data_IF_918221439848
#
_entry.id   IF_918221439848
#
_cell.length_a   1.000
_cell.length_b   1.000
_cell.length_c   1.000
_cell.angle_alpha   90.00
_cell.angle_beta   90.00
_cell.angle_gamma   90.00
#
_symmetry.space_group_name_H-M   'P 1'
#
loop_
_entity.id
_entity.type
_entity.pdbx_description
1 polymer ?
#
# COMPACT_ATOMS: atom_id res chain seq x y z
N UNK A 1 -22.87 8.49 12.64
CA UNK A 1 -22.34 7.61 11.31
C UNK A 1 -22.10 5.73 11.67
N UNK A 2 -22.96 5.33 10.58
CA UNK A 2 -22.84 4.22 10.63
C UNK A 2 -21.18 3.49 10.20
N UNK A 3 -20.82 2.55 10.93
CA UNK A 3 -19.28 1.91 10.79
C UNK A 3 -19.80 0.94 9.72
N UNK A 4 -18.64 0.75 8.44
CA UNK A 4 -18.90 -0.12 7.42
C UNK A 4 -18.06 -1.59 8.12
N UNK A 5 -18.72 -2.48 7.78
CA UNK A 5 -18.05 -3.96 8.66
C UNK A 5 -16.83 -4.08 7.99
N UNK A 6 -15.62 -4.60 8.53
CA UNK A 6 -14.36 -4.83 7.92
C UNK A 6 -14.00 -6.19 8.66
N UNK A 7 -13.40 -6.93 7.51
CA UNK A 7 -12.74 -8.09 7.66
C UNK A 7 -11.29 -8.11 7.39
N UNK A 8 -10.50 -8.86 8.55
CA UNK A 8 -8.74 -8.92 7.37
C UNK A 8 -9.03 -10.43 7.05
N UNK A 9 -7.97 -10.26 6.23
CA UNK A 9 -7.60 -11.72 5.67
C UNK A 9 -6.12 -11.37 4.98
N UNK A 10 -5.60 -12.93 5.32
CA UNK A 10 -4.20 -12.76 5.29
C UNK A 10 -4.17 -13.24 3.80
N UNK A 11 -2.83 -12.36 3.12
CA UNK A 11 -3.29 -12.80 1.46
C UNK A 11 -1.62 -12.48 1.15
N UNK A 12 -1.07 -13.33 0.40
CA UNK A 12 0.22 -12.97 -0.08
C UNK A 12 0.43 -12.08 -1.06
N UNK A 13 1.51 -11.38 -1.05
CA UNK A 13 2.01 -10.69 -2.27
C UNK A 13 2.61 -11.28 -3.19
N UNK A 14 3.33 -12.14 -3.24
CA UNK A 14 3.87 -13.28 -4.34
C UNK A 14 4.89 -11.99 -4.84
N UNK A 15 5.69 -11.11 -4.03
CA UNK A 15 6.70 -10.18 -4.23
C UNK A 15 7.81 -10.40 -2.97
N UNK A 16 8.84 -9.34 -2.73
CA UNK A 16 10.24 -9.74 -2.15
C UNK A 16 9.14 -9.13 -0.45
N UNK A 17 9.57 -9.90 0.64
CA UNK A 17 9.24 -9.20 1.71
C UNK A 17 9.49 -7.83 2.08
N UNK A 18 10.97 -7.07 1.32
CA UNK A 18 10.81 -5.72 1.08
C UNK A 18 11.02 -5.75 -0.33
N UNK A 19 9.87 -4.75 -1.08
CA UNK A 19 9.79 -4.44 -2.46
C UNK A 19 11.03 -3.19 -2.22
N UNK A 20 11.75 -3.21 -3.42
CA UNK A 20 12.57 -1.97 -3.50
C UNK A 20 12.51 -1.50 -4.95
N UNK A 21 11.60 -1.60 -5.54
CA UNK A 21 10.99 -0.06 -6.74
C UNK A 21 9.02 0.30 -6.54
N UNK A 22 8.55 0.76 -7.11
CA UNK A 22 7.48 1.49 -7.02
C UNK A 22 6.07 0.46 -7.86
N UNK A 23 7.20 -0.73 -8.60
CA UNK A 23 6.57 -1.22 -9.60
C UNK A 23 6.34 -2.83 -8.83
N UNK A 24 7.45 -3.38 -8.50
CA UNK A 24 7.00 -4.33 -7.70
C UNK A 24 6.19 -4.21 -5.83
N UNK A 25 6.33 -2.85 -5.36
CA UNK A 25 5.17 -2.21 -4.62
C UNK A 25 4.28 -2.45 -4.94
N UNK A 26 3.45 -1.98 -5.89
CA UNK A 26 2.37 -2.05 -6.69
C UNK A 26 2.13 -3.28 -7.24
N UNK A 27 2.96 -4.23 -7.22
CA UNK A 27 2.54 -5.53 -7.88
C UNK A 27 2.34 -6.62 -6.68
N UNK A 28 2.99 -6.16 -5.67
CA UNK A 28 2.55 -7.14 -3.97
C UNK A 28 1.38 -6.68 -3.87
N UNK A 29 1.11 -5.17 -3.63
CA UNK A 29 -0.43 -4.96 -3.31
C UNK A 29 -1.62 -5.43 -4.19
N UNK A 30 -1.62 -5.59 -5.64
CA UNK A 30 -2.44 -6.02 -6.59
C UNK A 30 -2.82 -7.69 -6.45
N UNK A 31 -1.49 -8.42 -6.08
CA UNK A 31 -1.51 -9.51 -5.78
C UNK A 31 -2.42 -10.02 -4.69
N UNK A 32 -1.93 -9.45 -3.83
CA UNK A 32 -2.54 -9.36 -2.16
C UNK A 32 -4.51 -9.02 -2.81
N UNK A 33 -4.65 -8.07 -2.97
CA UNK A 33 -6.05 -8.03 -3.54
C UNK A 33 -6.76 -9.22 -4.88
N UNK A 34 -5.76 -9.76 -5.48
CA UNK A 34 -6.51 -10.97 -5.88
C UNK A 34 -6.82 -12.38 -5.16
N UNK A 35 -5.93 -12.49 -3.86
CA UNK A 35 -5.73 -13.60 -3.23
C UNK A 35 -6.60 -13.43 -2.37
N UNK A 36 -7.01 -12.32 -1.63
CA UNK A 36 -8.11 -11.73 -0.50
C UNK A 36 -8.90 -11.54 -1.28
N UNK A 37 -9.68 -11.95 -2.58
CA UNK A 37 -10.80 -11.88 -3.27
C UNK A 37 -11.15 -13.32 -2.87
N UNK A 38 -10.17 -14.11 -3.45
CA UNK A 38 -10.59 -15.61 -3.61
C UNK A 38 -10.85 -15.95 -2.25
N UNK A 39 -10.79 -15.25 -1.01
CA UNK A 39 -10.84 -15.48 0.14
C UNK A 39 -12.43 -14.94 0.93
N UNK A 40 -12.56 -13.98 0.04
CA UNK A 40 -13.45 -13.03 0.73
C UNK A 40 -14.38 -13.15 -0.13
N UNK A 41 -15.39 -14.06 -0.48
CA UNK A 41 -16.66 -14.22 -1.35
C UNK A 41 -17.47 -13.24 -0.59
N UNK A 42 -18.20 -12.08 -1.13
CA UNK A 42 -18.82 -11.44 -0.47
C UNK A 42 -18.65 -9.86 -0.27
N UNK A 43 -17.24 -9.65 -0.25
CA UNK A 43 -16.77 -8.37 0.10
C UNK A 43 -17.26 -7.42 -1.04
N UNK A 44 -17.95 -6.37 -0.79
CA UNK A 44 -18.27 -4.59 -1.41
C UNK A 44 -17.01 -4.62 -2.35
N UNK A 45 -15.81 -4.23 -1.43
CA UNK A 45 -14.89 -3.36 -1.46
C UNK A 45 -13.40 -4.44 -0.64
N UNK A 46 -12.71 -4.63 -1.49
CA UNK A 46 -11.15 -5.23 -1.34
C UNK A 46 -9.68 -4.11 -1.27
N UNK A 47 -9.59 -4.16 -0.04
CA UNK A 47 -8.50 -2.85 0.19
C UNK A 47 -6.96 -3.70 0.23
N UNK A 48 -6.14 -3.45 -0.23
CA UNK A 48 -4.60 -3.94 0.10
C UNK A 48 -3.79 -3.04 0.22
N UNK A 49 -2.63 -2.95 1.19
CA UNK A 49 -1.35 -2.06 1.47
C UNK A 49 -0.19 -2.75 0.55
N UNK A 50 0.73 -2.44 0.17
CA UNK A 50 2.27 -3.05 0.30
C UNK A 50 3.38 -1.98 0.30
N UNK A 51 3.77 -2.14 1.36
CA UNK A 51 4.94 -1.05 1.26
C UNK A 51 5.98 -1.00 0.91
N UNK A 52 6.82 -0.41 0.53
CA UNK A 52 8.27 -0.30 -0.28
C UNK A 52 9.33 0.64 -0.42
N UNK A 53 10.18 0.50 -0.87
CA UNK A 53 11.94 1.17 -1.24
C UNK A 53 11.38 1.63 -2.21
N UNK A 54 12.08 3.05 -2.57
CA UNK A 54 13.12 3.09 -3.80
C UNK A 54 13.82 4.07 -3.89
N UNK A 55 15.08 3.75 -4.60
CA UNK A 55 16.62 4.52 -4.72
C UNK A 55 16.03 6.03 -5.66
N UNK A 56 16.19 7.02 -4.18
CA UNK A 56 15.57 8.80 -4.62
C UNK A 56 16.36 9.00 -5.61
N UNK A 57 16.04 9.59 -6.73
CA UNK A 57 16.04 9.86 -8.19
C UNK A 57 16.68 11.33 -7.87
N UNK A 58 16.14 12.19 -7.46
CA UNK A 58 17.34 13.34 -7.41
C UNK A 58 17.68 13.68 -6.30
N UNK A 59 18.53 12.86 -5.93
CA UNK A 59 19.64 12.99 -5.26
C UNK A 59 20.85 12.23 -5.47
N UNK A 60 22.28 12.90 -5.53
CA UNK A 60 23.66 12.09 -5.78
C UNK A 60 23.77 11.75 -4.70
N UNK A 61 23.39 11.75 -3.63
CA UNK A 61 23.40 10.75 -3.16
C UNK A 61 23.11 9.46 -2.76
N UNK A 62 23.21 8.05 -1.94
CA UNK A 62 22.87 7.58 -2.12
C UNK A 62 21.50 7.00 -1.05
N UNK A 63 20.44 7.54 -1.34
CA UNK A 63 19.10 7.57 -0.54
C UNK A 63 18.05 6.64 -1.03
N UNK A 64 17.63 6.10 0.07
CA UNK A 64 16.28 5.26 -0.04
C UNK A 64 15.22 6.16 0.34
N UNK A 65 14.04 6.19 -0.62
CA UNK A 65 12.75 6.71 -0.29
C UNK A 65 11.48 5.76 0.16
N UNK A 66 10.72 5.92 1.35
CA UNK A 66 9.81 4.82 1.37
C UNK A 66 8.44 5.48 0.99
N UNK A 67 7.66 4.44 0.64
CA UNK A 67 6.36 4.91 0.40
C UNK A 67 5.42 3.06 0.31
N UNK A 68 4.12 3.59 0.64
CA UNK A 68 3.31 2.51 0.24
C UNK A 68 2.35 2.77 -0.71
N UNK A 69 1.48 1.55 -1.42
CA UNK A 69 0.42 1.64 -2.46
C UNK A 69 -0.89 1.20 -1.53
N UNK A 70 -1.69 1.87 -1.61
CA UNK A 70 -3.00 1.43 -1.16
C UNK A 70 -3.94 1.06 -2.77
N UNK A 71 -4.49 0.01 -2.25
CA UNK A 71 -5.29 -0.03 -4.01
C UNK A 71 -6.50 -0.94 -3.37
N UNK A 72 -7.69 -0.59 -4.38
CA UNK A 72 -8.76 -0.52 -4.15
C UNK A 72 -9.44 -1.40 -4.76
N UNK A 73 -10.13 -2.21 -5.10
CA UNK A 73 -11.17 -3.28 -5.87
C UNK A 73 -12.54 -3.27 -5.61
N UNK A 74 -13.59 -2.89 -6.53
CA UNK A 74 -14.11 -3.17 -6.47
C UNK A 74 -15.44 -2.93 -7.93
N UNK A 75 -16.68 -3.90 -7.90
CA UNK A 75 -17.43 -3.99 -9.14
C UNK A 75 -16.36 -3.95 -10.41
N UNK A 76 -14.88 -4.50 -10.28
CA UNK A 76 -14.77 -4.95 -11.44
C UNK A 76 -13.56 -3.53 -12.22
N UNK A 77 -13.89 -2.47 -10.76
CA UNK A 77 -12.95 -1.10 -11.12
C UNK A 77 -11.90 -1.22 -10.08
N UNK A 78 -10.90 -0.97 -10.69
CA UNK A 78 -9.58 -0.63 -9.81
C UNK A 78 -9.31 0.65 -9.18
N UNK A 79 -9.11 1.38 -7.99
CA UNK A 79 -8.53 2.51 -7.75
C UNK A 79 -7.04 2.25 -6.70
N UNK A 80 -6.34 3.13 -7.06
CA UNK A 80 -5.05 3.38 -6.76
C UNK A 80 -4.51 4.21 -6.27
N UNK A 81 -3.91 4.27 -4.74
CA UNK A 81 -2.68 5.82 -4.80
C UNK A 81 -1.50 5.56 -4.17
N UNK A 82 -0.69 6.05 -4.57
CA UNK A 82 0.99 6.23 -3.61
C UNK A 82 0.62 7.60 -2.03
N UNK A 83 1.27 6.86 -1.09
CA UNK A 83 1.04 7.62 -0.06
C UNK A 83 2.29 8.48 -0.17
N UNK A 84 2.39 9.74 0.43
CA UNK A 84 3.29 10.83 0.17
C UNK A 84 4.76 9.89 0.66
N UNK A 85 6.05 10.40 -0.13
CA UNK A 85 6.70 9.89 0.19
C UNK A 85 7.88 10.69 0.67
N UNK A 86 9.04 9.85 1.63
CA UNK A 86 9.99 10.32 2.22
C UNK A 86 11.53 9.91 2.48
N UNK A 87 12.62 10.41 2.34
CA UNK A 87 13.91 10.31 2.35
C UNK A 87 13.87 9.17 3.42
N UNK A 88 14.77 8.28 3.77
CA UNK A 88 14.82 7.47 4.87
C UNK A 88 16.38 7.71 5.31
N UNK A 89 16.59 8.13 6.69
CA UNK A 89 18.13 8.20 7.54
C UNK A 89 18.92 7.41 6.75
N UNK A 90 20.12 7.52 6.62
CA UNK A 90 21.15 6.92 5.81
C UNK A 90 21.32 5.50 6.44
N UNK A 91 21.39 5.34 7.71
CA UNK A 91 21.89 4.47 8.90
C UNK A 91 20.41 3.46 8.44
N UNK A 92 19.24 3.68 8.19
CA UNK A 92 18.15 3.11 8.07
C UNK A 92 18.33 2.49 6.78
N UNK A 93 19.00 3.19 5.69
CA UNK A 93 19.40 2.80 4.42
C UNK A 93 20.14 2.06 4.01
N UNK A 94 21.43 1.90 4.93
CA UNK A 94 22.84 0.97 5.02
C UNK A 94 22.02 -0.21 5.45
N UNK A 95 21.42 -0.34 6.52
CA UNK A 95 20.75 -1.73 7.13
C UNK A 95 19.74 -2.46 6.14
N UNK A 96 18.89 -1.40 5.28
CA UNK A 96 17.72 -1.79 4.23
C UNK A 96 18.88 -2.36 3.28
N UNK A 97 19.67 -1.86 2.89
CA UNK A 97 20.63 -2.35 1.55
C UNK A 97 20.95 -3.47 1.70
N UNK A 98 21.20 -3.88 3.32
CA UNK A 98 22.52 -4.85 3.58
C UNK A 98 21.49 -6.19 3.95
N UNK A 99 20.07 -5.89 2.84
CA UNK A 99 19.24 -7.21 3.32
C UNK A 99 18.05 -7.57 3.94
N UNK A 100 18.07 -6.51 5.20
CA UNK A 100 17.37 -5.75 6.41
C UNK A 100 15.84 -5.66 5.90
N UNK A 101 14.80 -6.12 6.61
CA UNK A 101 13.33 -5.77 6.00
C UNK A 101 13.27 -4.24 6.67
N UNK A 102 12.42 -3.09 5.79
CA UNK A 102 12.82 -2.03 6.76
C UNK A 102 12.43 -1.76 8.26
N UNK A 103 11.40 -2.48 8.40
CA UNK A 103 10.58 -2.02 9.90
C UNK A 103 11.67 -2.88 10.74
N UNK A 104 12.79 -3.85 10.99
CA UNK A 104 13.76 -4.37 11.59
C UNK A 104 14.59 -3.36 11.89
N UNK A 105 15.03 -3.10 10.53
CA UNK A 105 15.87 -1.64 10.67
C UNK A 105 15.30 -0.39 11.36
N UNK A 106 14.30 -0.36 11.40
CA UNK A 106 13.68 0.56 12.63
C UNK A 106 13.90 0.11 13.69
N UNK A 107 13.07 -0.92 14.27
CA UNK A 107 13.27 -1.61 15.26
C UNK A 107 14.65 -1.56 15.85
N UNK A 108 16.13 -1.83 15.04
CA UNK A 108 17.32 -1.90 15.49
C UNK A 108 17.91 -0.35 15.68
N UNK A 109 17.42 0.54 14.90
CA UNK A 109 18.02 1.76 15.05
C UNK A 109 17.82 2.71 16.55
N UNK A 110 15.89 2.67 16.36
CA UNK A 110 15.63 3.07 17.26
C UNK A 110 14.99 2.45 18.92
N UNK A 111 15.75 1.27 18.90
CA UNK A 111 15.42 0.76 19.92
C UNK A 111 14.25 0.14 20.32
N UNK A 112 13.10 0.05 19.71
CA UNK A 112 12.30 -0.17 19.70
C UNK A 112 11.59 -1.54 19.39
N UNK A 113 10.58 -2.34 19.83
CA UNK A 113 10.00 -3.94 18.92
C UNK A 113 8.53 -3.64 18.71
N UNK A 114 8.63 -4.19 17.24
CA UNK A 114 7.23 -4.51 16.48
C UNK A 114 7.16 -2.90 15.95
N UNK A 115 8.01 -2.20 15.59
CA UNK A 115 7.63 -0.78 15.11
C UNK A 115 6.71 -1.11 13.47
N UNK A 116 6.89 -2.46 12.99
CA UNK A 116 5.94 -2.73 11.66
C UNK A 116 4.83 -2.59 12.33
N UNK A 117 4.01 -2.93 14.02
CA UNK A 117 2.64 -2.73 13.55
C UNK A 117 2.18 -1.62 14.23
N UNK A 118 2.87 -0.70 14.88
CA UNK A 118 2.69 0.22 15.94
C UNK A 118 2.48 1.16 14.92
N UNK A 119 3.55 2.23 15.19
CA UNK A 119 3.49 3.64 14.47
C UNK A 119 3.91 3.53 12.86
N UNK A 120 4.71 2.98 12.27
CA UNK A 120 6.14 2.26 11.06
C UNK A 120 6.98 3.66 11.38
N UNK A 121 7.90 3.44 10.28
CA UNK A 121 8.55 4.47 9.99
C UNK A 121 8.14 6.16 9.67
N UNK A 122 6.99 6.61 9.09
CA UNK A 122 6.75 7.42 9.28
C UNK A 122 6.39 8.09 10.70
N UNK A 123 5.56 7.46 11.60
CA UNK A 123 5.40 7.71 13.00
C UNK A 123 6.50 8.16 13.57
N UNK A 124 7.35 7.03 13.86
CA UNK A 124 9.13 7.20 14.27
C UNK A 124 9.38 8.46 13.67
N UNK A 125 10.26 8.60 12.84
CA UNK A 125 10.57 9.73 12.51
C UNK A 125 9.79 10.96 12.20
N UNK A 126 8.12 11.12 12.68
CA UNK A 126 7.63 12.24 12.88
C UNK A 126 7.38 12.78 14.06
N UNK A 127 8.05 11.50 15.17
CA UNK A 127 7.24 11.58 16.05
C UNK A 127 5.74 11.61 16.93
N UNK A 128 5.06 11.14 15.77
CA UNK A 128 3.79 10.55 15.63
C UNK A 128 2.75 11.79 15.49
N UNK A 129 3.81 12.91 14.94
CA UNK A 129 2.65 14.31 14.59
C UNK A 129 1.96 13.41 12.99
N UNK A 130 2.30 12.36 12.39
CA UNK A 130 1.66 11.40 11.54
C UNK A 130 1.94 9.89 12.17
N UNK A 131 0.68 9.51 11.87
CA UNK A 131 0.74 8.16 12.64
C UNK A 131 0.57 7.45 11.19
N UNK A 132 0.85 5.84 11.00
CA UNK A 132 0.58 4.62 10.16
C UNK A 132 -1.22 5.04 9.54
N UNK A 133 -2.15 5.06 10.65
CA UNK A 133 -3.18 4.94 10.21
C UNK A 133 -3.71 6.60 9.68
N UNK A 134 -3.08 7.84 10.24
CA UNK A 134 -3.33 8.88 9.46
C UNK A 134 -2.96 9.16 8.09
N UNK A 135 -1.22 8.14 7.93
CA UNK A 135 -1.08 8.54 6.73
C UNK A 135 -1.15 7.45 5.54
N UNK A 136 -1.89 6.45 5.90
CA UNK A 136 -2.64 5.30 5.15
C UNK A 136 -4.14 5.67 4.49
N UNK A 137 -4.69 6.37 5.86
CA UNK A 137 -6.04 6.85 5.42
C UNK A 137 -6.25 8.09 4.59
N UNK A 138 -5.27 8.52 4.01
CA UNK A 138 -5.38 9.53 2.53
C UNK A 138 -5.07 8.94 1.63
N UNK A 139 -4.14 7.66 1.70
CA UNK A 139 -3.93 6.84 0.06
C UNK A 139 -5.11 6.43 0.17
N UNK A 140 -6.28 5.64 0.55
CA UNK A 140 -7.27 5.06 0.68
C UNK A 140 -8.55 6.25 0.15
N UNK A 141 -8.32 7.35 1.02
CA UNK A 141 -9.04 8.01 0.70
C UNK A 141 -9.51 8.65 -1.35
N UNK A 142 -7.62 8.29 -1.84
CA UNK A 142 -7.21 9.06 -3.33
C UNK A 142 -7.69 7.96 -3.75
N UNK A 143 -7.20 6.11 -3.32
CA UNK A 143 -7.26 5.33 -3.87
C UNK A 143 -9.09 5.35 -4.42
N UNK A 144 -9.60 5.49 -3.40
CA UNK A 144 -11.48 5.57 -3.50
C UNK A 144 -12.11 6.78 -4.44
N UNK A 145 -11.18 7.67 -5.12
CA UNK A 145 -11.54 8.70 -6.77
C UNK A 145 -12.27 8.56 -7.21
N UNK A 146 -11.86 6.83 -7.99
CA UNK A 146 -12.55 6.15 -9.02
C UNK A 146 -14.15 5.80 -8.82
N UNK A 147 -14.60 5.17 -7.68
CA UNK A 147 -15.51 4.95 -6.85
C UNK A 147 -16.77 6.32 -6.42
N UNK A 148 -16.04 7.71 -5.87
CA UNK A 148 -16.86 8.35 -5.76
C UNK A 148 -17.25 9.55 -6.69
N UNK A 149 -16.53 8.96 -8.30
CA UNK A 149 -16.91 9.92 -9.09
C UNK A 149 -16.98 8.92 -10.49
N UNK A 150 -18.17 7.95 -10.17
CA UNK A 150 -18.23 6.91 -11.42
C UNK A 150 -18.79 7.58 -12.35
N UNK A 151 -19.31 8.75 -12.73
CA UNK A 151 -19.51 9.36 -13.82
C UNK A 151 -18.55 9.81 -14.79
N UNK A 152 -17.16 9.68 -14.07
CA UNK A 152 -15.75 9.85 -14.61
C UNK A 152 -15.39 9.27 -15.34
N UNK A 153 -14.85 8.17 -14.08
CA UNK A 153 -14.39 6.57 -14.20
C UNK A 153 -15.21 5.42 -15.20
N UNK A 154 -16.45 5.43 -14.72
CA UNK A 154 -17.74 4.39 -15.02
C UNK A 154 -17.42 3.67 -16.78
N UNK A 155 -17.52 5.02 -17.20
CA UNK A 155 -16.98 4.38 -18.79
C UNK A 155 -16.03 3.63 -19.48
N UNK A 156 -15.48 3.21 -18.42
CA UNK A 156 -14.25 2.08 -18.84
C UNK A 156 -14.90 0.75 -18.35
N UNK A 157 -16.14 0.63 -17.68
CA UNK A 157 -16.48 -0.44 -17.08
C UNK A 157 -17.91 -1.54 -17.85
N UNK A 158 -17.93 -0.76 -19.32
CA UNK A 158 -19.09 -1.10 -20.28
C UNK A 158 -18.72 -1.74 -20.71
N UNK A 159 -17.30 -1.83 -21.17
CA UNK A 159 -17.07 -2.89 -22.32
C UNK A 159 -16.39 -4.46 -22.04
N UNK A 160 -16.53 -4.39 -20.41
CA UNK A 160 -16.10 -5.59 -19.98
C UNK A 160 -17.10 -6.32 -19.63
N UNK A 161 -18.71 -5.95 -19.63
CA UNK A 161 -19.96 -6.53 -19.68
C UNK A 161 -20.53 -7.27 -21.28
N UNK A 162 -20.02 -6.78 -21.84
CA UNK A 162 -20.40 -7.64 -23.39
C UNK A 162 -20.06 -8.75 -23.68
N UNK A 163 -19.55 -9.68 -23.13
CA UNK A 163 -18.97 -11.04 -23.09
C UNK A 163 -19.63 -12.01 -22.48
N UNK A 164 -20.95 -11.49 -21.35
CA UNK A 164 -21.89 -12.68 -20.45
C UNK A 164 -23.11 -12.76 -21.40
N UNK A 165 -22.77 -13.44 -22.32
CA UNK A 165 -24.32 -13.73 -23.36
C UNK A 165 -24.95 -15.07 -22.00
N UNK A 166 -26.07 -14.40 -21.19
CA UNK A 166 -26.73 -15.70 -20.29
C UNK A 166 -27.95 -15.75 -21.51
N UNK A 167 -27.69 -16.59 -21.87
CA UNK A 167 -29.18 -17.88 -22.42
C UNK A 167 -29.53 -18.17 -21.31
#
# INVERSE_FOLDING_TARGET
>A
MARVPTAAVDAESGVSSQPFSDEETLRGARNRIRNASLKSLGADYVVAFEGGVEWCKFSSARELSCFAWAVVQAHGMEGKSRTATFTLPPVVTELVQSGMELGDADDRVFQRTNSKQENGTVGILTKDILTRETYYRHAVILALIPFTNLELYGQNAGEARSGVSCR
#
